data_IF_151637652254
#
_entry.id   IF_151637652254
#
_cell.length_a   1.000
_cell.length_b   1.000
_cell.length_c   1.000
_cell.angle_alpha   90.00
_cell.angle_beta   90.00
_cell.angle_gamma   90.00
#
_symmetry.space_group_name_H-M   'P 1'
#
loop_
_entity.id
_entity.type
_entity.pdbx_description
1 polymer ?
#
# COMPACT_ATOMS: atom_id res chain seq x y z
N UNK A 1 19.13 -17.95 -76.22
CA UNK A 1 19.20 -17.13 -75.09
C UNK A 1 19.68 -17.92 -74.07
N UNK A 2 20.96 -17.57 -73.59
CA UNK A 2 21.84 -18.61 -72.43
C UNK A 2 21.51 -17.88 -71.36
N UNK A 3 21.26 -18.24 -70.65
CA UNK A 3 20.91 -17.87 -68.91
C UNK A 3 22.26 -17.79 -67.95
N UNK A 4 22.77 -16.50 -68.20
CA UNK A 4 23.57 -16.45 -67.25
C UNK A 4 23.51 -17.40 -65.89
N UNK A 5 24.44 -18.20 -65.22
CA UNK A 5 23.67 -18.74 -64.11
C UNK A 5 24.56 -18.04 -63.04
N UNK A 6 24.60 -17.22 -62.42
CA UNK A 6 25.29 -16.35 -61.35
C UNK A 6 25.40 -17.68 -60.00
N UNK A 7 26.75 -17.74 -59.58
CA UNK A 7 26.83 -18.26 -58.44
C UNK A 7 26.82 -17.18 -56.94
N UNK A 8 25.69 -17.76 -56.69
CA UNK A 8 25.51 -16.96 -55.20
C UNK A 8 26.39 -17.86 -54.35
N UNK A 9 27.42 -17.09 -53.89
CA UNK A 9 28.34 -17.30 -52.26
C UNK A 9 27.68 -17.12 -51.44
N UNK A 10 26.76 -18.04 -50.94
CA UNK A 10 25.96 -17.70 -49.25
C UNK A 10 27.41 -18.06 -48.46
N UNK A 11 28.07 -16.98 -48.13
CA UNK A 11 29.14 -17.30 -46.49
C UNK A 11 27.88 -16.87 -45.52
N UNK A 12 27.53 -17.88 -44.82
CA UNK A 12 26.99 -17.68 -43.30
C UNK A 12 27.55 -16.63 -42.67
N UNK A 13 27.21 -15.89 -41.94
CA UNK A 13 27.78 -15.10 -41.10
C UNK A 13 27.64 -16.03 -39.39
N UNK A 14 29.21 -15.46 -39.03
CA UNK A 14 29.86 -16.71 -38.28
C UNK A 14 29.64 -16.74 -37.25
N UNK A 15 27.68 -17.24 -36.70
CA UNK A 15 27.05 -16.73 -35.47
C UNK A 15 27.80 -17.78 -35.17
N UNK A 16 27.88 -18.64 -34.89
CA UNK A 16 28.28 -20.09 -34.11
C UNK A 16 29.79 -19.76 -33.56
N UNK A 17 30.56 -18.59 -34.13
CA UNK A 17 31.85 -18.24 -33.18
C UNK A 17 31.23 -16.63 -32.34
N UNK A 18 30.32 -16.08 -32.72
CA UNK A 18 29.88 -14.85 -32.04
C UNK A 18 29.11 -15.26 -30.95
N UNK A 19 28.70 -16.56 -30.90
CA UNK A 19 27.77 -16.75 -29.64
C UNK A 19 27.57 -18.01 -29.31
N UNK A 20 28.80 -18.86 -28.37
CA UNK A 20 28.80 -20.19 -28.34
C UNK A 20 27.77 -20.08 -27.10
N UNK A 21 27.50 -21.52 -26.52
CA UNK A 21 26.81 -22.30 -25.98
C UNK A 21 26.89 -21.56 -24.48
N UNK A 22 28.07 -21.48 -24.37
CA UNK A 22 28.88 -21.01 -22.85
C UNK A 22 28.40 -19.21 -22.68
N UNK A 23 28.57 -18.39 -23.70
CA UNK A 23 28.87 -16.89 -23.95
C UNK A 23 26.99 -16.97 -23.68
N UNK A 24 26.24 -17.38 -24.25
CA UNK A 24 24.90 -17.23 -24.15
C UNK A 24 24.67 -17.87 -22.54
N UNK A 25 25.02 -18.55 -22.10
CA UNK A 25 24.65 -19.20 -21.20
C UNK A 25 25.72 -18.02 -19.82
N UNK A 26 26.36 -17.26 -20.15
CA UNK A 26 26.88 -16.04 -19.41
C UNK A 26 26.02 -14.77 -19.33
N UNK A 27 25.90 -14.47 -20.93
CA UNK A 27 24.97 -13.47 -21.15
C UNK A 27 23.79 -13.62 -19.74
N UNK A 28 22.63 -14.54 -20.25
CA UNK A 28 21.57 -14.99 -19.93
C UNK A 28 21.72 -14.70 -18.08
N UNK A 29 23.14 -15.20 -17.40
CA UNK A 29 22.96 -15.36 -15.92
C UNK A 29 23.21 -14.13 -15.57
N UNK A 30 24.13 -13.49 -16.29
CA UNK A 30 24.37 -11.30 -15.67
C UNK A 30 22.81 -11.26 -15.99
N UNK A 31 21.88 -11.62 -17.18
CA UNK A 31 20.95 -10.61 -17.37
C UNK A 31 19.81 -11.07 -16.30
N UNK A 32 19.60 -12.12 -15.75
CA UNK A 32 18.73 -12.87 -14.53
C UNK A 32 19.27 -11.82 -13.82
N UNK A 33 20.83 -12.22 -13.17
CA UNK A 33 21.08 -11.53 -11.69
C UNK A 33 20.77 -10.40 -11.78
N UNK A 34 20.87 -9.30 -13.07
CA UNK A 34 20.41 -7.67 -13.24
C UNK A 34 19.03 -7.68 -12.69
N UNK A 35 18.29 -8.54 -13.16
CA UNK A 35 16.77 -8.04 -12.72
C UNK A 35 16.65 -9.01 -11.64
N UNK A 36 17.26 -10.06 -10.71
CA UNK A 36 16.98 -10.02 -9.59
C UNK A 36 17.06 -9.39 -8.44
N UNK A 37 18.21 -8.86 -9.00
CA UNK A 37 18.87 -7.56 -7.72
C UNK A 37 18.45 -6.19 -7.78
N UNK A 38 17.79 -5.85 -8.69
CA UNK A 38 16.88 -5.05 -8.94
C UNK A 38 15.29 -4.43 -8.44
N UNK A 39 14.79 -6.15 -8.78
CA UNK A 39 13.75 -6.32 -8.14
C UNK A 39 13.67 -6.16 -6.81
N UNK A 40 15.25 -7.40 -6.10
CA UNK A 40 14.86 -7.16 -4.87
C UNK A 40 15.28 -5.32 -4.01
N UNK A 41 15.64 -4.80 -4.85
CA UNK A 41 15.80 -3.30 -4.51
C UNK A 41 14.76 -2.62 -4.49
N UNK A 42 13.76 -2.55 -5.33
CA UNK A 42 12.69 -1.97 -5.42
C UNK A 42 12.12 -2.47 -4.53
N UNK A 43 11.54 -3.68 -4.46
CA UNK A 43 10.99 -4.65 -3.19
C UNK A 43 11.31 -3.82 -1.77
N UNK A 44 12.73 -4.13 -1.67
CA UNK A 44 13.36 -3.04 -0.01
C UNK A 44 12.69 -1.80 0.02
N UNK A 45 12.99 -0.93 -1.06
CA UNK A 45 12.38 0.51 -1.02
C UNK A 45 11.17 0.10 -0.31
N UNK A 46 10.32 0.10 -1.20
CA UNK A 46 8.44 0.01 -1.19
C UNK A 46 8.33 -0.77 0.18
N UNK A 47 8.99 -1.59 0.58
CA UNK A 47 8.72 -2.44 2.00
C UNK A 47 8.99 -1.60 3.08
N UNK A 48 10.44 -0.31 2.54
CA UNK A 48 11.00 0.45 3.83
C UNK A 48 9.72 1.19 3.98
N UNK A 49 9.20 1.52 2.67
CA UNK A 49 8.40 3.19 2.47
C UNK A 49 6.69 2.84 3.72
N UNK A 50 6.52 1.88 3.72
CA UNK A 50 5.26 1.86 4.70
C UNK A 50 5.66 0.57 5.79
N UNK A 51 6.78 0.42 5.79
CA UNK A 51 7.18 -0.24 7.39
C UNK A 51 7.01 0.30 8.74
N UNK A 52 7.09 1.65 8.83
CA UNK A 52 6.88 2.56 9.78
C UNK A 52 5.48 2.81 10.27
N UNK A 53 4.86 2.71 9.19
CA UNK A 53 3.59 2.86 9.23
C UNK A 53 2.66 1.46 9.92
N UNK A 54 2.68 0.68 9.58
CA UNK A 54 2.94 -0.94 9.55
C UNK A 54 3.40 -0.89 10.89
N UNK A 55 4.90 -0.29 11.43
CA UNK A 55 4.80 -1.17 12.75
C UNK A 55 4.21 -0.10 14.16
N UNK A 56 3.78 1.10 13.39
CA UNK A 56 2.65 2.10 14.62
C UNK A 56 1.57 0.99 14.63
N UNK A 57 0.78 1.01 13.49
CA UNK A 57 -0.20 0.21 13.57
C UNK A 57 0.29 -1.50 14.14
N UNK A 58 1.01 -1.94 14.45
CA UNK A 58 1.38 -3.26 14.83
C UNK A 58 1.29 -2.96 16.85
N UNK A 59 2.11 -1.67 16.64
CA UNK A 59 2.09 -1.16 18.43
C UNK A 59 0.80 -0.89 18.60
N UNK A 60 -0.12 0.20 17.97
CA UNK A 60 -1.38 0.44 18.35
C UNK A 60 -2.41 -0.98 18.28
N UNK A 61 -2.47 -1.51 17.70
CA UNK A 61 -2.96 -3.07 17.86
C UNK A 61 -2.64 -4.27 18.61
N UNK A 62 -1.51 -3.45 19.55
CA UNK A 62 -0.94 -4.98 20.41
C UNK A 62 -2.16 -4.55 21.65
N UNK A 63 -2.34 -3.74 22.15
CA UNK A 63 -3.34 -2.92 23.47
C UNK A 63 -4.70 -3.72 23.02
N UNK A 64 -5.27 -3.48 21.58
CA UNK A 64 -6.47 -4.01 21.07
C UNK A 64 -6.63 -5.69 21.28
N UNK A 65 -5.47 -6.52 20.91
CA UNK A 65 -5.55 -7.70 20.85
C UNK A 65 -5.59 -8.09 22.53
N UNK A 66 -5.08 -7.37 23.63
CA UNK A 66 -5.03 -7.42 24.68
C UNK A 66 -6.47 -7.70 25.24
N UNK A 67 -7.22 -6.41 24.97
CA UNK A 67 -8.53 -6.16 25.08
C UNK A 67 -9.62 -7.02 24.64
N UNK A 68 -9.14 -7.64 23.39
CA UNK A 68 -9.78 -9.20 22.98
C UNK A 68 -9.61 -10.58 23.75
N UNK A 69 -8.56 -10.76 24.59
CA UNK A 69 -8.35 -11.56 25.31
C UNK A 69 -9.50 -11.76 26.62
N UNK A 70 -9.78 -10.26 26.95
CA UNK A 70 -10.29 -9.86 28.53
C UNK A 70 -11.81 -9.58 27.72
N UNK A 71 -12.14 -10.04 26.49
CA UNK A 71 -13.57 -9.75 26.10
C UNK A 71 -14.02 -8.24 26.33
N UNK A 72 -13.35 -7.62 26.36
CA UNK A 72 -13.66 -6.21 26.43
C UNK A 72 -13.16 -5.23 25.04
N UNK A 73 -14.04 -5.82 23.69
CA UNK A 73 -13.68 -5.55 22.35
C UNK A 73 -14.62 -4.34 21.68
N UNK A 74 -15.70 -4.42 22.43
CA UNK A 74 -16.65 -3.41 21.96
C UNK A 74 -16.58 -2.60 23.37
N UNK A 75 -17.43 -1.46 22.68
CA UNK A 75 -17.42 0.14 23.97
C UNK A 75 -18.98 -0.33 24.66
N UNK A 76 -19.62 -0.96 23.67
CA UNK A 76 -20.67 -1.37 24.82
C UNK A 76 -20.19 -2.67 26.44
N UNK A 77 -19.22 -3.24 26.33
CA UNK A 77 -18.74 -3.95 26.97
C UNK A 77 -18.13 -3.64 28.38
N UNK A 78 -17.60 -2.00 27.92
CA UNK A 78 -16.54 -1.16 28.93
C UNK A 78 -17.55 -0.66 30.06
N UNK A 79 -17.55 -0.73 31.52
CA UNK A 79 -18.48 -0.71 32.13
C UNK A 79 -18.65 0.80 32.80
N UNK A 80 -17.39 1.56 32.53
CA UNK A 80 -17.18 2.94 32.69
C UNK A 80 -18.41 3.75 31.54
N UNK A 81 -17.96 3.41 30.54
CA UNK A 81 -19.30 3.84 29.28
C UNK A 81 -20.88 3.29 29.96
N UNK A 82 -20.84 1.98 30.37
CA UNK A 82 -22.44 1.65 30.76
C UNK A 82 -22.38 2.90 32.07
N UNK A 83 -21.93 3.14 33.06
CA UNK A 83 -21.81 4.02 34.40
C UNK A 83 -22.34 5.87 33.88
N UNK A 84 -21.39 6.17 32.57
CA UNK A 84 -21.88 6.99 32.38
C UNK A 84 -23.54 6.84 31.85
N UNK A 85 -23.71 6.29 30.84
CA UNK A 85 -25.15 6.49 30.65
C UNK A 85 -26.07 6.78 31.73
N UNK A 86 -25.80 5.55 32.91
CA UNK A 86 -26.83 5.51 33.99
C UNK A 86 -26.76 6.58 34.61
N UNK A 87 -25.64 6.97 35.10
CA UNK A 87 -25.45 8.35 36.41
C UNK A 87 -25.74 9.71 35.72
N UNK A 88 -26.12 9.81 34.14
CA UNK A 88 -26.82 10.69 33.38
C UNK A 88 -28.26 10.67 33.13
N UNK A 89 -28.69 9.57 33.22
CA UNK A 89 -29.87 8.89 33.71
C UNK A 89 -30.29 8.74 32.02
N UNK A 90 -29.60 8.30 30.97
CA UNK A 90 -29.74 8.81 29.54
C UNK A 90 -29.33 7.17 28.41
N UNK A 91 -29.61 7.50 27.94
CA UNK A 91 -29.64 5.76 26.72
C UNK A 91 -29.59 6.78 25.20
N UNK A 92 -28.16 5.75 24.63
CA UNK A 92 -27.81 6.33 23.51
C UNK A 92 -28.76 6.68 22.49
N UNK A 93 -28.96 7.99 21.71
CA UNK A 93 -30.09 9.44 21.05
C UNK A 93 -31.13 8.82 21.95
N UNK A 94 -30.84 9.67 22.85
CA UNK A 94 -31.63 10.10 24.36
C UNK A 94 -31.38 11.81 24.37
N UNK A 95 -32.41 12.46 24.19
CA UNK A 95 -32.39 13.87 24.62
C UNK A 95 -31.13 14.33 25.02
N UNK A 96 -30.72 13.95 26.36
CA UNK A 96 -29.17 14.65 26.60
C UNK A 96 -28.41 14.02 26.41
N UNK A 97 -28.14 12.87 25.60
CA UNK A 97 -27.24 12.78 24.72
C UNK A 97 -27.05 13.21 23.19
N UNK A 98 -28.22 13.79 22.68
CA UNK A 98 -28.40 14.58 21.59
C UNK A 98 -27.65 15.80 22.15
N UNK A 99 -27.88 16.33 22.92
CA UNK A 99 -27.85 17.91 22.82
C UNK A 99 -26.06 17.54 23.34
N UNK A 100 -25.53 16.80 24.04
CA UNK A 100 -24.19 17.01 24.28
C UNK A 100 -23.08 15.93 23.38
N UNK A 101 -23.62 15.04 22.78
CA UNK A 101 -22.81 14.30 22.01
C UNK A 101 -22.81 14.47 20.26
N UNK A 102 -24.15 14.77 19.70
CA UNK A 102 -24.46 14.89 18.60
C UNK A 102 -24.19 16.68 18.35
N UNK A 103 -24.12 16.88 17.10
CA UNK A 103 -23.92 18.37 16.47
C UNK A 103 -25.24 18.40 15.98
N UNK A 104 -25.74 19.83 15.63
CA UNK A 104 -26.65 20.00 14.89
C UNK A 104 -26.64 20.73 13.87
N UNK A 105 -25.55 21.11 13.38
CA UNK A 105 -24.65 22.02 12.47
C UNK A 105 -24.03 21.29 11.51
N UNK A 106 -24.05 21.04 10.17
CA UNK A 106 -22.99 20.66 9.67
C UNK A 106 -22.93 22.26 8.12
N UNK A 107 -22.21 22.15 7.70
CA UNK A 107 -22.17 23.29 7.00
C UNK A 107 -21.25 22.92 5.82
N UNK A 108 -22.03 23.47 4.63
CA UNK A 108 -21.71 22.97 3.30
C UNK A 108 -20.41 23.87 2.64
N UNK A 109 -19.00 23.36 2.90
CA UNK A 109 -17.86 24.23 2.92
C UNK A 109 -17.22 23.87 1.51
N UNK A 110 -18.16 23.43 0.59
CA UNK A 110 -17.63 23.78 -0.49
C UNK A 110 -17.50 24.61 -1.80
N UNK A 111 -18.01 26.35 -0.90
CA UNK A 111 -17.16 26.94 -1.82
C UNK A 111 -16.13 27.83 -1.62
N UNK A 112 -15.46 27.70 -0.23
CA UNK A 112 -14.67 28.17 0.64
C UNK A 112 -13.40 28.41 -0.07
N UNK A 113 -13.43 27.83 -0.73
CA UNK A 113 -12.00 28.32 -2.02
C UNK A 113 -12.60 29.27 -2.88
N UNK A 114 -13.50 29.12 -3.23
CA UNK A 114 -14.10 30.34 -4.45
C UNK A 114 -13.45 31.47 -3.70
N UNK A 115 -14.16 31.79 -2.27
CA UNK A 115 -14.23 33.12 -2.10
C UNK A 115 -12.52 33.88 -0.95
N UNK A 116 -11.50 33.25 -1.85
CA UNK A 116 -10.43 33.87 -1.00
C UNK A 116 -10.05 33.91 0.44
N UNK A 117 -9.76 32.22 0.37
CA UNK A 117 -9.23 32.55 2.22
C UNK A 117 -8.09 32.96 2.37
N UNK A 118 -8.32 34.09 2.98
CA UNK A 118 -7.27 35.16 3.78
C UNK A 118 -7.35 34.50 5.10
N UNK A 119 -5.81 33.71 4.91
CA UNK A 119 -5.66 33.41 6.14
C UNK A 119 -5.26 34.58 7.03
N UNK A 120 -5.44 34.74 7.87
CA UNK A 120 -5.25 35.22 9.79
C UNK A 120 -4.14 34.59 10.18
#
# INVERSE_FOLDING_TARGET
MEATKENYFYAEKPVGQLLSRRDFLKAAGVSVSAIAISGYAITDIVQKRKSYIALRQQGLYKDDKRLQKANLTGSHQNASCLKVYQDMGTKPMGEVAEQLLHTKTYVDRSNLLMQGAHHV
#
